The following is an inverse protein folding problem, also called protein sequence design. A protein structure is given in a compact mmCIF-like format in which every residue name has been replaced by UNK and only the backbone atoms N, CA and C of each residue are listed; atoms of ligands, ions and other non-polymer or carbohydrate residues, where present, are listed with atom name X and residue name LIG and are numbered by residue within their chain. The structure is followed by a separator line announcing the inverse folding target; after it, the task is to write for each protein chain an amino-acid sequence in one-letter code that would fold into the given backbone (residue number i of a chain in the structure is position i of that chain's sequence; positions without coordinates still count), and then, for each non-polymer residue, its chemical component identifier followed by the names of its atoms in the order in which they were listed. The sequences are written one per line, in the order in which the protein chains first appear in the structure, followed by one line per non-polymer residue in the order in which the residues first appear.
data_IF_174246603901
#
_entry.id   IF_174246603901
#
_cell.length_a   1.000
_cell.length_b   1.000
_cell.length_c   1.000
_cell.angle_alpha   90.00
_cell.angle_beta   90.00
_cell.angle_gamma   90.00
#
_symmetry.space_group_name_H-M   'P 1'
#
loop_
_entity.id
_entity.type
_entity.pdbx_description
1 polymer ?
#
# COMPACT_ATOMS: atom_id res chain seq x y z
N UNK A 1 7.77 -15.00 -9.82
CA UNK A 1 9.54 -14.77 -9.86
C UNK A 1 9.67 -14.01 -8.24
N UNK A 2 10.71 -14.68 -7.45
CA UNK A 2 10.61 -13.90 -6.14
C UNK A 2 12.08 -13.01 -6.50
N UNK A 3 12.16 -11.93 -6.37
CA UNK A 3 12.95 -11.05 -6.47
C UNK A 3 14.30 -11.93 -5.75
N UNK A 4 15.67 -11.60 -6.73
CA UNK A 4 16.53 -12.21 -6.38
C UNK A 4 17.59 -11.36 -5.37
N UNK A 5 16.93 -9.99 -5.34
CA UNK A 5 17.84 -9.33 -4.36
C UNK A 5 18.09 -9.70 -2.62
N UNK A 6 18.93 -9.88 -2.06
CA UNK A 6 18.88 -9.87 -0.65
C UNK A 6 18.36 -9.26 0.10
N UNK A 7 17.40 -10.07 0.89
CA UNK A 7 16.53 -9.08 2.03
C UNK A 7 17.11 -7.97 3.08
N UNK A 8 18.35 -8.69 3.35
CA UNK A 8 19.22 -7.82 4.15
C UNK A 8 19.49 -6.84 3.47
N UNK A 9 20.24 -6.61 2.38
CA UNK A 9 20.58 -5.40 1.68
C UNK A 9 19.22 -4.89 1.16
N UNK A 10 18.01 -5.12 0.73
CA UNK A 10 17.17 -4.29 0.88
C UNK A 10 16.69 -3.05 2.37
N UNK A 11 16.27 -4.51 3.40
CA UNK A 11 16.14 -3.59 4.30
C UNK A 11 17.12 -2.67 4.98
N UNK A 12 18.18 -2.48 4.80
CA UNK A 12 19.45 -1.66 5.51
C UNK A 12 19.13 -0.29 4.54
N UNK A 13 18.81 -0.72 3.24
CA UNK A 13 18.99 0.25 2.21
C UNK A 13 17.57 1.26 2.25
N UNK A 14 16.34 0.48 2.85
CA UNK A 14 15.09 1.15 2.89
C UNK A 14 15.03 1.75 4.21
N UNK A 15 15.98 1.41 5.25
CA UNK A 15 15.89 2.22 6.58
C UNK A 15 16.10 3.60 6.10
N UNK A 16 17.69 3.65 5.30
CA UNK A 16 18.06 4.92 5.31
C UNK A 16 17.40 5.84 3.80
N UNK A 17 16.55 5.20 3.10
CA UNK A 17 15.77 6.08 2.57
C UNK A 17 14.69 6.52 3.23
N UNK A 18 14.03 5.70 4.05
CA UNK A 18 13.23 6.37 4.98
C UNK A 18 13.53 7.48 5.88
N UNK A 19 14.92 7.14 6.51
CA UNK A 19 14.93 8.39 7.17
C UNK A 19 15.48 9.42 5.99
N UNK A 20 16.16 9.11 4.89
CA UNK A 20 16.06 10.66 4.27
C UNK A 20 14.48 11.20 3.64
N UNK A 21 13.63 10.28 3.52
CA UNK A 21 12.11 10.83 3.56
C UNK A 21 11.55 11.73 4.48
N UNK A 22 12.07 11.00 5.42
CA UNK A 22 11.40 12.26 6.97
C UNK A 22 12.38 13.15 7.39
N UNK A 23 13.72 13.50 6.91
CA UNK A 23 14.38 14.45 7.00
C UNK A 23 14.28 15.13 5.93
N UNK A 24 12.93 15.22 4.80
CA UNK A 24 13.00 15.83 3.29
C UNK A 24 11.80 17.12 3.91
N UNK A 25 11.93 18.27 3.28
CA UNK A 25 11.06 19.39 4.03
C UNK A 25 9.78 18.90 3.28
N UNK A 26 9.49 18.20 2.53
CA UNK A 26 8.23 17.94 1.93
C UNK A 26 7.20 16.67 2.67
N UNK A 27 8.09 16.63 4.05
CA UNK A 27 7.53 15.37 4.43
C UNK A 27 6.39 15.40 4.97
N UNK A 28 6.42 16.65 5.95
CA UNK A 28 4.84 16.83 6.65
C UNK A 28 3.51 17.49 5.13
N UNK A 29 4.04 17.76 4.57
CA UNK A 29 3.10 17.75 3.55
C UNK A 29 2.74 16.59 2.45
N UNK A 30 3.39 15.70 2.37
CA UNK A 30 3.30 14.70 1.89
C UNK A 30 2.20 13.52 3.39
N UNK A 31 2.80 13.80 4.36
CA UNK A 31 1.81 13.10 5.34
C UNK A 31 0.55 13.82 5.32
N UNK A 32 0.66 15.21 5.17
CA UNK A 32 -0.87 16.10 5.70
C UNK A 32 -1.65 15.55 4.27
N UNK A 33 -0.91 15.73 2.87
CA UNK A 33 -2.02 15.67 1.39
C UNK A 33 -2.34 13.99 1.58
N UNK A 34 -1.62 12.89 1.94
CA UNK A 34 -2.28 11.86 2.16
C UNK A 34 -3.07 11.03 2.75
N UNK A 35 -3.31 11.80 4.22
CA UNK A 35 -4.51 11.33 4.84
C UNK A 35 -5.83 12.50 4.65
N UNK A 36 -5.50 13.15 3.25
CA UNK A 36 -6.89 13.80 3.28
C UNK A 36 -7.91 13.39 2.26
N UNK A 37 -8.31 12.38 2.71
CA UNK A 37 -9.10 11.54 2.08
C UNK A 37 -11.14 11.63 2.57
N UNK A 38 -11.54 12.31 3.38
CA UNK A 38 -12.74 12.25 3.89
C UNK A 38 -13.51 11.55 3.09
N UNK A 39 -13.49 12.12 1.77
CA UNK A 39 -14.75 12.71 1.01
C UNK A 39 -14.65 11.80 -0.29
N UNK A 40 -13.42 11.11 -0.66
CA UNK A 40 -13.59 10.58 -2.07
C UNK A 40 -12.56 9.46 -2.39
N UNK A 41 -11.92 8.43 -1.06
CA UNK A 41 -11.11 7.65 -1.65
C UNK A 41 -11.23 6.57 -0.55
N UNK A 42 -12.05 5.42 -1.13
CA UNK A 42 -11.98 3.97 -0.54
C UNK A 42 -12.26 3.28 -1.73
N UNK A 43 -11.09 2.10 -1.80
CA UNK A 43 -11.85 0.98 -2.80
C UNK A 43 -12.55 -0.17 -2.09
N UNK A 44 -13.39 -0.65 -2.84
CA UNK A 44 -13.89 -2.08 -2.20
C UNK A 44 -12.98 -3.13 -1.54
N UNK A 45 -11.86 -2.99 -1.82
CA UNK A 45 -11.04 -3.99 -1.97
C UNK A 45 -10.06 -4.06 -0.94
N UNK A 46 -9.34 -2.84 -0.51
CA UNK A 46 -8.05 -2.42 0.35
C UNK A 46 -8.32 -1.83 1.50
N UNK A 47 -9.04 -0.61 1.85
CA UNK A 47 -9.29 -0.87 3.25
C UNK A 47 -10.22 -1.69 3.99
N UNK A 48 -11.56 -1.43 3.46
CA UNK A 48 -12.54 -1.70 4.00
C UNK A 48 -12.26 -3.43 4.59
N UNK A 49 -11.38 -4.59 3.96
CA UNK A 49 -10.95 -5.29 4.36
C UNK A 49 -10.42 -4.98 6.18
N UNK A 50 -9.96 -4.08 6.30
CA UNK A 50 -9.34 -3.54 7.98
C UNK A 50 -10.59 -3.98 8.51
N UNK A 51 -10.74 -4.66 10.06
CA UNK A 51 -11.49 -5.20 10.59
C UNK A 51 -12.06 -3.96 11.27
N UNK A 52 -12.92 -2.97 11.64
CA UNK A 52 -14.77 -2.49 12.12
C UNK A 52 -13.02 -1.02 11.07
N UNK A 53 -13.05 -1.16 10.03
CA UNK A 53 -11.79 0.33 9.52
C UNK A 53 -12.50 1.38 9.86
N UNK A 54 -12.08 2.80 10.53
CA UNK A 54 -12.39 3.99 10.22
C UNK A 54 -11.00 4.57 10.25
N UNK A 55 -11.01 6.16 9.22
CA UNK A 55 -9.87 6.54 8.56
C UNK A 55 -9.49 7.05 9.66
N UNK A 56 -10.20 8.26 10.64
CA UNK A 56 -9.71 9.06 11.47
C UNK A 56 -8.65 8.32 12.10
N UNK A 57 -9.11 7.09 13.11
CA UNK A 57 -8.21 6.15 14.25
C UNK A 57 -7.29 5.51 12.79
N UNK A 58 -6.91 5.19 11.74
CA UNK A 58 -6.52 4.07 11.52
C UNK A 58 -5.54 4.80 9.84
N UNK A 59 -5.67 5.71 9.38
CA UNK A 59 -4.97 6.43 8.52
C UNK A 59 -3.76 6.41 8.93
N UNK A 60 -3.29 7.19 9.99
CA UNK A 60 -1.51 7.24 9.91
C UNK A 60 -0.83 5.93 10.24
N UNK A 61 -1.32 5.30 11.17
CA UNK A 61 -0.32 3.79 11.18
C UNK A 61 -0.65 2.88 9.81
N UNK A 62 -1.52 3.41 9.10
CA UNK A 62 -1.62 2.66 7.51
C UNK A 62 -0.48 3.96 6.97
N UNK A 63 -0.52 5.12 6.96
CA UNK A 63 0.51 5.69 6.05
C UNK A 63 1.83 5.23 6.27
N UNK A 64 2.46 5.00 8.04
CA UNK A 64 3.74 4.78 8.26
C UNK A 64 4.43 3.41 7.44
N UNK A 65 3.13 2.43 7.58
CA UNK A 65 3.28 1.36 6.73
C UNK A 65 3.29 0.88 4.84
N UNK A 66 3.20 2.09 4.41
CA UNK A 66 2.79 1.87 2.86
C UNK A 66 3.86 2.76 2.66
N UNK A 67 4.72 3.85 3.18
CA UNK A 67 5.80 4.48 3.19
C UNK A 67 6.88 3.59 3.46
N UNK A 68 7.19 2.72 4.15
CA UNK A 68 7.48 1.60 4.40
C UNK A 68 7.88 0.93 3.48
N UNK A 69 6.90 0.11 2.42
CA UNK A 69 6.44 -0.01 1.42
C UNK A 69 7.12 0.85 0.18
N UNK A 70 7.14 1.95 0.02
CA UNK A 70 7.58 2.34 -0.73
C UNK A 70 8.71 2.79 -0.87
N UNK A 71 9.68 2.53 0.27
CA UNK A 71 11.27 2.57 0.38
C UNK A 71 11.97 1.19 0.15
N UNK A 72 11.08 0.04 0.58
CA UNK A 72 11.30 -1.10 0.54
C UNK A 72 11.31 -1.15 -1.23
N UNK A 73 10.09 -0.89 -1.77
CA UNK A 73 10.18 -1.04 -3.67
C UNK A 73 11.42 -0.24 -4.14
N UNK A 74 11.64 0.94 -3.60
CA UNK A 74 12.98 1.82 -3.48
C UNK A 74 14.30 1.30 -4.05
N UNK A 75 14.73 0.25 -3.15
CA UNK A 75 15.24 -0.01 -2.25
C UNK A 75 15.73 -1.29 -3.07
N UNK A 76 14.52 -2.10 -3.88
CA UNK A 76 14.75 -3.14 -4.64
C UNK A 76 15.26 -2.93 -5.95
N UNK A 77 14.51 -1.66 -6.24
CA UNK A 77 14.56 -1.36 -7.56
C UNK A 77 16.11 -0.59 -7.72
N UNK A 78 17.06 0.16 -7.05
CA UNK A 78 18.20 0.87 -6.78
C UNK A 78 18.72 -0.57 -7.10
N UNK A 79 18.62 -1.50 -5.86
CA UNK A 79 19.65 -2.89 -5.81
C UNK A 79 19.84 -4.06 -7.07
N UNK A 80 18.33 -3.87 -7.75
CA UNK A 80 18.20 -4.46 -8.81
C UNK A 80 19.29 -4.08 -10.25
N UNK A 81 19.49 -2.52 -10.35
CA UNK A 81 19.68 -2.05 -11.64
C UNK A 81 18.90 -1.28 -11.73
N UNK A 82 17.27 -1.06 -11.65
CA UNK A 82 16.54 -0.23 -12.18
C UNK A 82 15.23 -1.34 -12.55
N UNK A 83 15.29 -2.76 -12.14
CA UNK A 83 14.08 -3.86 -12.56
C UNK A 83 12.86 -3.39 -11.84
N UNK A 84 11.86 -2.51 -12.48
CA UNK A 84 10.59 -2.39 -11.68
C UNK A 84 9.63 -4.09 -11.72
N UNK A 85 10.25 -4.83 -12.68
CA UNK A 85 9.19 -6.05 -11.86
C UNK A 85 9.65 -6.62 -10.55
N UNK A 86 11.32 -6.47 -9.97
CA UNK A 86 11.07 -7.15 -9.09
C UNK A 86 11.21 -5.99 -7.91
N UNK A 87 10.97 -4.86 -8.00
CA UNK A 87 10.56 -3.50 -7.07
C UNK A 87 8.90 -3.93 -6.90
N UNK A 88 8.23 -4.73 -7.91
CA UNK A 88 6.97 -4.55 -7.26
C UNK A 88 6.84 -6.10 -6.09
N UNK A 89 6.64 -5.36 -5.09
CA UNK A 89 6.83 -6.17 -3.73
C UNK A 89 5.32 -6.97 -3.31
N UNK A 90 5.23 -8.22 -3.16
CA UNK A 90 3.60 -8.39 -2.93
C UNK A 90 3.40 -8.26 -1.89
N UNK A 91 2.47 -7.06 -1.16
CA UNK A 91 2.19 -6.46 -0.19
C UNK A 91 0.53 -6.95 0.01
N UNK A 92 -0.07 -6.36 1.42
CA UNK A 92 -0.89 -6.56 1.97
C UNK A 92 -2.01 -5.45 1.41
N UNK A 93 -3.41 -5.91 0.94
CA UNK A 93 -4.91 -4.69 0.37
C UNK A 93 -4.48 -3.19 0.75
N UNK A 94 -4.85 -3.36 1.99
CA UNK A 94 -4.50 -2.38 2.62
C UNK A 94 -3.55 -1.14 2.55
N UNK A 95 -2.41 -1.93 2.98
CA UNK A 95 -1.20 -1.34 3.02
C UNK A 95 -0.88 -0.62 1.54
N UNK A 96 -1.25 -1.32 0.32
CA UNK A 96 -1.07 -1.12 -1.18
C UNK A 96 -1.95 0.08 -1.76
N UNK A 97 -3.41 0.02 -0.97
CA UNK A 97 -3.91 0.65 -1.18
C UNK A 97 -3.77 2.77 -0.83
N UNK A 98 -3.15 2.60 0.38
CA UNK A 98 -2.06 3.65 1.33
C UNK A 98 -1.25 4.03 0.11
N UNK A 99 -0.12 3.14 -0.31
CA UNK A 99 0.69 3.40 -1.39
C UNK A 99 0.30 4.22 -2.12
N UNK A 100 -0.71 3.88 -3.21
CA UNK A 100 -1.56 4.46 -4.12
C UNK A 100 -2.03 6.08 -3.20
N UNK A 101 -2.78 5.92 -2.28
CA UNK A 101 -2.81 7.59 -1.77
C UNK A 101 -1.56 8.23 -1.78
N UNK A 102 -0.63 7.72 -1.58
CA UNK A 102 0.56 8.53 -1.39
C UNK A 102 1.29 9.08 -2.74
N UNK A 103 1.12 8.07 -3.79
CA UNK A 103 1.59 8.47 -5.03
C UNK A 103 0.64 9.39 -5.76
N UNK A 104 -0.97 8.99 -5.24
CA UNK A 104 -1.32 10.54 -5.88
C UNK A 104 -0.87 12.36 -6.08
N UNK A 105 -0.31 12.03 -4.66
CA UNK A 105 0.67 13.26 -3.82
C UNK A 105 1.76 13.54 -5.69
N UNK A 106 1.49 13.18 -6.65
CA UNK A 106 2.18 13.05 -7.71
C UNK A 106 3.41 14.03 -7.60
N UNK A 107 2.82 15.32 -7.63
CA UNK A 107 3.59 16.76 -7.97
C UNK A 107 5.00 16.57 -6.61
N UNK A 108 4.23 16.27 -5.50
CA UNK A 108 5.40 16.07 -4.10
C UNK A 108 6.53 14.96 -4.58
N UNK A 109 5.64 13.36 -4.69
CA UNK A 109 6.71 12.76 -4.50
C UNK A 109 7.34 13.04 -5.94
N UNK A 110 7.38 13.41 -6.68
CA UNK A 110 8.29 13.59 -8.49
C UNK A 110 9.42 14.62 -7.70
N UNK A 111 9.09 15.93 -7.06
CA UNK A 111 10.00 16.42 -6.55
C UNK A 111 11.13 16.06 -5.22
N UNK A 112 10.13 15.29 -4.02
CA UNK A 112 11.08 14.72 -2.72
C UNK A 112 11.89 13.65 -4.02
N UNK A 113 11.78 12.56 -4.74
CA UNK A 113 12.70 11.47 -4.97
C UNK A 113 13.67 11.77 -5.88
N UNK A 114 13.61 13.64 -6.60
CA UNK A 114 14.94 14.14 -7.52
C UNK A 114 15.49 14.91 -6.68
N UNK A 115 14.90 15.63 -5.34
CA UNK A 115 15.46 16.14 -4.66
C UNK A 115 16.82 14.75 -3.61
N UNK A 116 16.02 13.41 -3.48
CA UNK A 116 16.51 12.89 -2.72
C UNK A 116 17.68 11.64 -3.35
N UNK A 117 17.38 11.62 -4.93
CA UNK A 117 17.82 10.82 -5.27
C UNK A 117 17.78 9.25 -4.94
N UNK A 118 16.29 9.21 -4.99
CA UNK A 118 15.52 7.82 -5.01
C UNK A 118 14.12 8.08 -6.09
N UNK A 119 13.57 7.12 -6.36
CA UNK A 119 12.71 6.07 -7.48
C UNK A 119 11.69 5.82 -6.34
N UNK A 120 10.62 6.33 -6.58
CA UNK A 120 9.47 5.29 -5.93
C UNK A 120 8.76 4.84 -7.44
N UNK A 121 8.60 3.53 -7.06
CA UNK A 121 8.41 2.57 -7.98
C UNK A 121 6.97 2.06 -7.72
N UNK A 122 5.88 1.79 -8.48
CA UNK A 122 4.48 1.02 -8.58
C UNK A 122 4.69 0.42 -9.69
N UNK A 123 3.87 -0.78 -10.20
CA UNK A 123 3.61 -1.68 -11.19
C UNK A 123 1.97 -2.11 -10.87
N UNK A 124 1.18 -1.02 -10.80
CA UNK A 124 -0.48 -1.27 -10.81
C UNK A 124 -1.02 -3.25 -11.63
N UNK A 125 -0.19 -3.22 -12.73
CA UNK A 125 -0.73 -4.30 -13.95
C UNK A 125 0.36 -5.44 -13.05
N UNK A 126 1.37 -5.25 -12.48
CA UNK A 126 1.71 -6.63 -11.38
C UNK A 126 1.57 -6.80 -10.34
N UNK A 127 0.92 -6.08 -9.66
CA UNK A 127 -0.19 -6.09 -8.04
C UNK A 127 -0.81 -7.23 -7.75
N UNK A 128 -0.10 -7.72 -6.60
CA UNK A 128 -1.06 -9.06 -6.34
C UNK A 128 -1.27 -8.90 -4.77
N UNK A 129 -2.38 -9.05 -4.25
CA UNK A 129 -2.75 -9.15 -3.00
C UNK A 129 -2.33 -10.80 -2.41
N UNK A 130 -0.60 -10.97 -2.40
CA UNK A 130 -0.81 -12.11 -1.77
C UNK A 130 0.49 -12.27 -1.12
N UNK A 131 0.26 -11.20 0.34
CA UNK A 131 1.13 -11.00 1.27
C UNK A 131 1.14 -12.07 2.07
N UNK A 132 2.12 -12.52 2.37
CA UNK A 132 2.65 -13.79 3.35
C UNK A 132 3.60 -13.47 5.14
N UNK A 133 2.82 -13.61 5.64
CA UNK A 133 4.24 -13.78 6.67
C UNK A 133 5.20 -15.09 6.71
N UNK A 134 6.69 -14.78 6.54
CA UNK A 134 7.87 -15.56 6.03
C UNK A 134 8.14 -15.43 4.91
N UNK A 135 6.92 -14.63 4.19
CA UNK A 135 7.58 -14.54 2.66
C UNK A 135 8.53 -13.11 2.63
N UNK A 136 9.10 -13.07 1.13
CA UNK A 136 10.22 -11.92 1.03
C UNK A 136 9.96 -10.64 1.70
N UNK A 137 9.03 -10.07 1.09
CA UNK A 137 8.45 -8.90 1.52
C UNK A 137 8.44 -8.58 3.01
N UNK A 138 8.22 -9.45 3.73
CA UNK A 138 8.12 -9.77 5.76
C UNK A 138 9.57 -9.78 5.93
N UNK A 139 10.53 -10.95 4.89
CA UNK A 139 11.78 -10.83 5.53
C UNK A 139 12.81 -9.27 5.14
N UNK A 140 12.50 -8.64 4.40
CA UNK A 140 12.89 -7.40 4.05
C UNK A 140 12.45 -6.39 5.19
N UNK A 141 11.28 -6.10 5.01
CA UNK A 141 10.55 -5.39 6.25
C UNK A 141 11.52 -5.73 7.59
N UNK A 142 11.54 -7.10 8.13
CA UNK A 142 12.68 -7.37 9.20
C UNK A 142 13.86 -6.86 9.15
N UNK A 143 14.29 -7.53 8.26
CA UNK A 143 15.88 -6.54 7.94
C UNK A 143 16.12 -5.64 8.15
N UNK A 144 14.97 -4.41 7.64
CA UNK A 144 15.05 -2.89 7.99
C UNK A 144 15.03 -2.47 9.20
N UNK A 145 15.11 -3.56 10.24
CA UNK A 145 15.04 -3.18 11.81
C UNK A 145 13.63 -2.71 12.22
N UNK A 146 12.55 -2.40 11.50
CA UNK A 146 11.14 -1.92 11.81
C UNK A 146 11.04 -2.88 12.98
N UNK A 147 10.73 -3.96 13.29
CA UNK A 147 10.20 -4.76 14.12
C UNK A 147 9.47 -5.90 13.33
N UNK A 148 8.20 -6.62 13.92
CA UNK A 148 6.82 -7.30 12.91
C UNK A 148 6.28 -5.92 11.84
N UNK A 149 5.67 -6.36 11.25
CA UNK A 149 4.26 -5.38 10.64
C UNK A 149 3.46 -5.34 11.58
N UNK A 150 2.37 -4.73 11.45
CA UNK A 150 1.49 -4.40 12.14
C UNK A 150 0.37 -5.14 11.80
N UNK A 151 -0.33 -6.21 12.48
CA UNK A 151 -0.75 -7.41 12.08
C UNK A 151 -2.31 -6.71 12.05
N UNK A 152 -2.49 -5.63 12.36
CA UNK A 152 -3.90 -5.27 11.72
C UNK A 152 -3.79 -4.77 10.22
N UNK A 153 -2.91 -3.91 9.82
CA UNK A 153 -2.89 -3.47 8.27
C UNK A 153 -1.89 -4.45 7.36
N UNK A 154 -1.45 -5.55 8.10
CA UNK A 154 -0.60 -6.48 7.23
C UNK A 154 -1.33 -7.76 6.74
N UNK A 155 -2.41 -8.25 6.16
CA UNK A 155 -3.41 -9.21 6.32
C UNK A 155 -3.13 -9.96 4.70
N UNK A 156 -2.46 -11.60 5.74
CA UNK A 156 -1.83 -12.55 4.64
C UNK A 156 -3.41 -12.77 3.65
N UNK A 157 -2.81 -13.15 2.15
CA UNK A 157 -3.55 -13.46 0.62
C UNK A 157 -4.33 -14.14 1.06
N UNK A 158 -4.41 -15.18 2.17
CA UNK A 158 -5.46 -16.39 2.24
C UNK A 158 -6.57 -15.51 2.90
N UNK A 159 -6.07 -14.86 4.27
CA UNK A 159 -7.42 -13.91 5.18
C UNK A 159 -7.84 -12.63 4.12
N UNK A 160 -6.78 -12.17 3.17
CA UNK A 160 -7.56 -11.12 2.13
C UNK A 160 -8.76 -12.26 1.28
N UNK A 161 -8.79 -13.12 0.92
CA UNK A 161 -9.95 -13.21 0.12
C UNK A 161 -11.13 -14.03 0.89
N UNK A 162 -10.34 -14.47 2.08
CA UNK A 162 -11.65 -14.34 3.35
C UNK A 162 -12.74 -13.36 3.14
N UNK A 163 -11.98 -12.62 3.62
CA UNK A 163 -12.67 -10.97 4.19
C UNK A 163 -13.46 -10.25 2.39
N UNK A 164 -12.80 -9.92 1.47
CA UNK A 164 -13.06 -10.09 0.17
C UNK A 164 -14.00 -10.75 0.00
N UNK A 165 -14.54 -11.81 0.54
CA UNK A 165 -15.66 -12.91 0.03
C UNK A 165 -17.10 -12.64 0.50
N UNK A 166 -16.54 -12.66 2.42
CA UNK A 166 -17.60 -11.89 3.18
C UNK A 166 -18.17 -10.38 2.59
N UNK A 167 -17.10 -9.35 2.12
CA UNK A 167 -17.64 -7.86 2.17
C UNK A 167 -18.35 -8.16 0.30
N UNK A 168 -17.85 -8.42 -0.69
CA UNK A 168 -18.31 -9.32 -1.70
C UNK A 168 -20.11 -9.57 -1.57
N UNK A 169 -19.84 -10.67 -0.46
CA UNK A 169 -21.75 -11.17 -0.68
C UNK A 169 -22.69 -9.99 -0.07
N UNK A 170 -21.73 -8.91 1.29
CA UNK A 170 -22.84 -7.55 1.76
C UNK A 170 -22.66 -6.95 0.53
N UNK A 171 -21.72 -6.08 -0.16
CA UNK A 171 -21.54 -5.29 -1.33
C UNK A 171 -23.24 -6.01 -2.40
N UNK A 172 -22.87 -7.44 -2.83
CA UNK A 172 -24.01 -7.91 -3.71
C UNK A 172 -25.50 -7.87 -3.46
N UNK A 173 -25.95 -7.81 -2.29
CA UNK A 173 -26.97 -7.73 -0.90
C UNK A 173 -26.80 -5.81 -1.54
N UNK A 174 -26.49 -5.29 -1.95
CA UNK A 174 -26.83 -3.87 -1.91
C UNK A 174 -26.92 -3.57 -3.77
N UNK A 175 -26.76 -4.50 -4.46
CA UNK A 175 -26.37 -3.93 -6.17
C UNK A 175 -25.05 -3.46 -6.07
N UNK A 176 -23.87 -3.84 -5.56
CA UNK A 176 -22.68 -3.22 -6.25
C UNK A 176 -21.97 -4.83 -5.89
N UNK A 177 -21.16 -5.44 -7.25
CA UNK A 177 -21.05 -6.10 -7.85
C UNK A 177 -19.22 -6.10 -8.12
N UNK A 178 -18.90 -7.13 -8.23
CA UNK A 178 -16.72 -7.34 -8.80
C UNK A 178 -16.76 -6.53 -7.94
N UNK A 179 -16.82 -6.50 -6.77
CA UNK A 179 -15.74 -5.46 -5.63
C UNK A 179 -15.27 -4.06 -5.93
N UNK A 180 -17.17 -3.43 -6.32
CA UNK A 180 -17.23 -2.35 -6.62
C UNK A 180 -16.82 -1.54 -8.32
N UNK A 181 -16.27 -2.84 -9.16
CA UNK A 181 -16.18 -2.70 -10.77
C UNK A 181 -17.61 -2.52 -11.36
N UNK A 182 -18.58 -2.34 -11.22
CA UNK A 182 -20.01 -2.28 -11.48
C UNK A 182 -21.36 -2.16 -10.35
N UNK A 183 -22.30 -1.83 -10.66
CA UNK A 183 -23.68 -1.91 -9.70
C UNK A 183 -24.74 -1.54 -10.76
N UNK A 184 -25.85 -2.41 -10.07
CA UNK A 184 -27.15 -2.13 -10.78
C UNK A 184 -27.59 -1.46 -10.32
N UNK A 185 -27.75 -0.89 -9.25
CA UNK A 185 -28.16 0.77 -8.72
C UNK A 185 -28.55 1.93 -9.77
N UNK A 186 -29.94 2.04 -9.98
CA UNK A 186 -30.67 2.75 -10.69
C UNK A 186 -30.65 3.96 -10.41
N UNK A 187 -29.92 5.15 -10.34
CA UNK A 187 -30.97 6.49 -9.58
C UNK A 187 -32.02 7.33 -10.00
N UNK A 188 -32.80 6.77 -11.00
CA UNK A 188 -34.29 7.44 -11.36
C UNK A 188 -35.21 6.36 -10.59
N UNK A 189 -34.58 5.57 -10.44
CA UNK A 189 -36.24 4.75 -9.71
C UNK A 189 -35.87 5.17 -8.16
N UNK A 190 -36.68 5.61 -7.35
CA UNK A 190 -36.66 5.79 -6.21
C UNK A 190 -37.17 4.14 -5.61
N UNK A 191 -35.62 4.04 -4.70
CA UNK A 191 -36.28 2.81 -4.10
C UNK A 191 -36.88 2.96 -2.53
N UNK A 192 -38.24 2.87 -2.43
CA UNK A 192 -39.50 3.29 -1.26
C UNK A 192 -38.96 2.78 0.21
#
# INVERSE_FOLDING_TARGET
MTSTVDPQAVGARAAEILDLVRCCEEYERLVGSSLQYPDCWATFTGYPIIARWDLARDAAGLFEEALRVLCLKAAVYELSGGDEAAAELVVSAPVDEMVHAILAQYTLCVRMTRRLGITFVHMTDRERFGYRTGGYTHDCYLAAGWGEPNPRYWIDGQETARRLDILNRRYASIGIRDAGRRHDIDFDRHVA
#
